data_IF_099960317545
#
_entry.id   IF_099960317545
#
_cell.length_a   1.000
_cell.length_b   1.000
_cell.length_c   1.000
_cell.angle_alpha   90.00
_cell.angle_beta   90.00
_cell.angle_gamma   90.00
#
_symmetry.space_group_name_H-M   'P 1'
#
loop_
_entity.id
_entity.type
_entity.pdbx_description
1 polymer ?
#
# COMPACT_ATOMS: atom_id res chain seq x y z
N UNK A 1 16.37 -27.21 0.02
CA UNK A 1 16.95 -27.10 -0.74
C UNK A 1 17.89 -26.14 -1.33
N UNK A 2 19.26 -25.94 -0.40
CA UNK A 2 19.98 -24.82 -0.05
C UNK A 2 20.88 -24.78 -1.74
N UNK A 3 21.12 -23.64 -2.32
CA UNK A 3 21.52 -23.38 -3.36
C UNK A 3 22.49 -22.05 -2.69
N UNK A 4 24.17 -22.56 -2.55
CA UNK A 4 24.81 -21.33 -2.41
C UNK A 4 25.79 -21.12 -3.32
N UNK A 5 25.47 -20.39 -4.45
CA UNK A 5 26.64 -20.21 -5.88
C UNK A 5 27.81 -20.17 -5.27
N UNK A 6 28.40 -20.58 -5.11
CA UNK A 6 30.25 -20.38 -5.01
C UNK A 6 30.72 -19.58 -5.99
N UNK A 7 31.38 -18.78 -5.83
CA UNK A 7 32.31 -18.53 -6.99
C UNK A 7 33.70 -17.99 -6.16
N UNK A 8 34.20 -18.67 -6.21
CA UNK A 8 36.36 -18.57 -5.58
C UNK A 8 36.75 -17.47 -6.41
N UNK A 9 37.30 -16.67 -5.88
CA UNK A 9 37.94 -15.54 -6.19
C UNK A 9 38.77 -14.95 -5.41
N UNK A 10 39.88 -14.71 -5.21
CA UNK A 10 40.95 -14.50 -4.01
C UNK A 10 41.02 -13.02 -3.44
N UNK A 11 41.22 -13.12 -2.37
CA UNK A 11 41.74 -12.51 -1.46
C UNK A 11 40.94 -10.87 -0.65
N UNK A 12 39.91 -10.77 -1.22
CA UNK A 12 38.66 -10.10 -0.33
C UNK A 12 37.52 -10.56 0.64
N UNK A 13 38.01 -10.51 1.77
CA UNK A 13 36.68 -10.85 3.03
C UNK A 13 35.40 -10.53 2.39
N UNK A 14 34.93 -10.88 1.51
CA UNK A 14 33.08 -10.14 1.07
C UNK A 14 32.70 -11.24 2.39
N UNK A 15 32.22 -10.82 3.39
CA UNK A 15 31.11 -11.29 3.82
C UNK A 15 30.06 -11.62 3.07
N UNK A 16 29.63 -12.00 2.63
CA UNK A 16 28.06 -12.91 2.15
C UNK A 16 27.43 -12.46 3.54
N UNK A 17 27.00 -11.29 3.59
CA UNK A 17 25.58 -11.56 4.33
C UNK A 17 24.53 -12.00 3.55
N UNK A 18 24.24 -13.06 4.04
CA UNK A 18 22.63 -13.47 3.15
C UNK A 18 21.63 -12.35 3.10
N UNK A 19 21.13 -12.36 2.61
CA UNK A 19 19.90 -11.21 2.03
C UNK A 19 18.85 -11.98 3.72
N UNK A 20 19.15 -12.97 3.85
CA UNK A 20 18.44 -13.68 4.88
C UNK A 20 18.32 -12.59 6.30
N UNK A 21 19.69 -13.01 6.64
CA UNK A 21 20.58 -12.55 7.63
C UNK A 21 20.43 -10.73 7.87
N UNK A 22 20.44 -9.78 6.45
CA UNK A 22 20.18 -8.43 6.71
C UNK A 22 18.81 -8.21 6.77
N UNK A 23 17.88 -8.36 7.10
CA UNK A 23 16.18 -8.75 7.37
C UNK A 23 16.18 -9.16 8.58
N UNK A 24 16.34 -10.33 8.82
CA UNK A 24 16.13 -10.65 10.37
C UNK A 24 16.56 -9.28 11.18
N UNK A 25 15.73 -9.35 12.78
CA UNK A 25 16.08 -8.35 13.53
C UNK A 25 15.84 -8.92 14.66
N UNK A 26 16.27 -9.33 15.69
CA UNK A 26 16.09 -9.13 17.53
C UNK A 26 15.46 -8.62 17.97
N UNK A 27 14.42 -9.30 18.91
CA UNK A 27 13.41 -8.29 19.88
C UNK A 27 14.13 -7.31 20.21
N UNK A 28 15.08 -6.82 20.71
CA UNK A 28 15.75 -5.64 21.06
C UNK A 28 15.95 -4.85 19.95
N UNK A 29 16.51 -4.92 19.15
CA UNK A 29 16.85 -4.49 17.82
C UNK A 29 15.11 -3.82 17.62
N UNK A 30 14.16 -4.71 17.23
CA UNK A 30 12.88 -4.54 16.95
C UNK A 30 12.08 -2.94 17.83
N UNK A 31 12.65 -3.24 18.85
CA UNK A 31 12.16 -2.62 20.15
C UNK A 31 12.80 -0.95 19.76
N UNK A 32 14.03 -1.20 19.76
CA UNK A 32 15.03 0.20 19.33
C UNK A 32 14.32 0.64 18.59
N UNK A 33 13.83 0.38 17.36
CA UNK A 33 13.65 1.08 16.55
C UNK A 33 12.07 1.32 16.34
N UNK A 34 11.06 0.67 16.95
CA UNK A 34 10.24 0.82 17.75
C UNK A 34 10.10 2.45 18.14
N UNK A 35 11.06 2.68 19.14
CA UNK A 35 10.99 4.08 19.57
C UNK A 35 11.52 5.02 19.19
N UNK A 36 12.78 4.92 18.47
CA UNK A 36 13.39 5.94 17.07
C UNK A 36 12.02 6.42 16.36
N UNK A 37 11.34 5.01 15.87
CA UNK A 37 10.07 5.41 14.76
C UNK A 37 9.25 6.31 15.46
N UNK A 38 8.73 5.62 16.65
CA UNK A 38 7.55 6.49 17.46
C UNK A 38 8.61 8.30 17.80
N UNK A 39 10.05 8.54 17.54
CA UNK A 39 10.17 9.90 17.42
C UNK A 39 10.53 10.79 16.31
N UNK A 40 9.84 9.29 15.05
CA UNK A 40 9.61 10.66 14.02
C UNK A 40 10.85 9.77 12.83
N UNK A 41 11.98 8.59 13.39
CA UNK A 41 12.58 8.38 12.71
C UNK A 41 12.44 7.22 11.49
N UNK A 42 11.48 8.11 10.19
CA UNK A 42 11.39 7.39 9.06
C UNK A 42 12.45 6.55 8.65
N UNK A 43 13.74 6.34 8.90
CA UNK A 43 14.92 5.03 8.73
C UNK A 43 14.40 3.98 9.09
N UNK A 44 14.24 4.14 10.42
CA UNK A 44 13.78 3.31 11.81
C UNK A 44 12.45 3.08 11.35
N UNK A 45 11.27 3.50 11.09
CA UNK A 45 9.61 3.22 10.63
C UNK A 45 9.86 2.39 8.89
N UNK A 46 11.05 2.80 7.92
CA UNK A 46 10.70 1.96 7.12
C UNK A 46 11.40 0.47 7.10
N UNK A 47 12.36 1.08 8.29
CA UNK A 47 13.14 -0.81 8.61
C UNK A 47 12.21 -1.89 9.11
N UNK A 48 11.43 -1.16 9.94
CA UNK A 48 10.51 -2.19 10.92
C UNK A 48 8.89 -2.48 9.11
N UNK A 49 8.37 -1.67 8.71
CA UNK A 49 7.63 -1.48 7.74
C UNK A 49 7.95 -2.58 6.74
N UNK A 50 9.88 -2.87 6.80
CA UNK A 50 9.68 -4.00 5.73
C UNK A 50 10.61 -5.11 6.39
N UNK A 51 10.04 -5.20 7.36
CA UNK A 51 10.70 -6.29 8.21
C UNK A 51 9.18 -6.73 8.43
N UNK A 52 8.00 -6.23 8.96
CA UNK A 52 6.66 -6.99 8.87
C UNK A 52 6.03 -6.60 7.49
N UNK A 53 6.50 -6.43 6.53
CA UNK A 53 6.09 -6.78 4.92
C UNK A 53 6.87 -8.17 4.91
N UNK A 54 8.21 -8.50 5.00
CA UNK A 54 8.69 -9.87 4.05
C UNK A 54 9.71 -10.41 5.54
N UNK A 55 9.36 -10.39 6.54
CA UNK A 55 9.57 -11.35 7.73
C UNK A 55 8.42 -12.12 8.69
N UNK A 56 8.05 -11.01 9.34
CA UNK A 56 6.81 -11.49 9.96
C UNK A 56 5.35 -10.95 9.32
N UNK A 57 5.20 -11.64 8.64
CA UNK A 57 3.94 -11.54 7.78
C UNK A 57 2.92 -11.24 8.30
N UNK A 58 2.69 -12.07 9.39
CA UNK A 58 1.54 -12.49 10.37
C UNK A 58 1.22 -11.48 10.78
N UNK A 59 2.10 -10.47 11.49
CA UNK A 59 1.95 -9.35 12.45
C UNK A 59 1.38 -8.18 11.48
N UNK A 60 0.07 -8.02 10.98
CA UNK A 60 -0.40 -7.45 9.68
C UNK A 60 -0.64 -5.93 10.46
N UNK A 61 -1.55 -6.32 11.83
CA UNK A 61 -1.28 -4.79 12.47
C UNK A 61 -0.09 -3.83 12.73
N UNK A 62 1.10 -4.49 13.00
CA UNK A 62 2.40 -3.38 12.83
C UNK A 62 2.49 -2.88 11.51
N UNK A 63 2.41 -3.73 10.58
CA UNK A 63 2.76 -3.72 9.19
C UNK A 63 1.85 -2.82 8.72
N UNK A 64 0.55 -2.46 9.18
CA UNK A 64 0.23 -1.36 8.68
C UNK A 64 0.19 -0.47 9.29
N UNK A 65 0.30 -0.21 10.81
CA UNK A 65 1.10 1.13 11.34
C UNK A 65 2.06 1.86 11.11
N UNK A 66 2.88 0.75 10.32
CA UNK A 66 4.38 1.55 9.76
C UNK A 66 4.11 1.45 8.55
N UNK A 67 3.64 1.36 7.50
CA UNK A 67 2.74 1.90 6.39
C UNK A 67 2.20 3.28 6.25
N UNK A 68 1.70 3.17 7.59
CA UNK A 68 0.47 4.31 7.97
C UNK A 68 1.18 5.62 7.93
N UNK A 69 2.37 5.76 8.94
CA UNK A 69 3.30 6.55 8.99
C UNK A 69 3.95 6.93 7.74
N UNK A 70 4.33 6.29 6.89
CA UNK A 70 4.89 6.11 5.65
C UNK A 70 4.24 6.81 5.07
N UNK A 71 3.21 6.30 4.82
CA UNK A 71 2.11 7.08 3.66
C UNK A 71 2.12 8.48 3.71
N UNK A 72 1.96 8.70 5.28
CA UNK A 72 1.54 9.74 5.43
C UNK A 72 2.42 10.97 5.82
N UNK A 73 4.06 10.45 5.07
CA UNK A 73 4.59 11.01 4.54
C UNK A 73 5.08 11.76 3.32
N UNK A 74 3.74 11.32 2.63
CA UNK A 74 3.41 12.01 1.56
C UNK A 74 4.54 11.01 -0.03
N UNK A 75 4.89 9.76 0.40
CA UNK A 75 5.60 8.67 -0.49
C UNK A 75 4.58 8.51 -1.22
N UNK A 76 4.45 8.54 -2.59
CA UNK A 76 3.28 7.67 -3.63
C UNK A 76 3.27 6.35 -3.38
N UNK A 77 5.19 6.17 -3.44
CA UNK A 77 5.10 4.80 -3.53
C UNK A 77 4.34 4.05 -1.85
N UNK A 78 4.56 4.55 -1.02
CA UNK A 78 4.38 3.97 0.16
C UNK A 78 2.73 3.97 0.56
N UNK A 79 1.91 5.13 0.09
CA UNK A 79 1.07 5.37 -0.29
C UNK A 79 -0.16 4.23 -1.01
N UNK A 80 0.99 3.77 -2.31
CA UNK A 80 0.38 2.37 -3.17
C UNK A 80 0.74 1.53 -1.66
N UNK A 81 1.40 1.18 -1.31
CA UNK A 81 2.17 -0.02 -0.43
C UNK A 81 0.90 -0.04 0.39
N UNK A 82 0.14 0.91 1.26
CA UNK A 82 -1.00 0.89 2.28
C UNK A 82 -1.89 0.70 1.41
N UNK A 83 -2.45 1.42 0.11
CA UNK A 83 -3.69 0.79 -0.30
C UNK A 83 -3.44 -0.53 -0.46
N UNK A 84 -2.99 -1.21 -1.17
CA UNK A 84 -2.46 -2.60 -1.50
C UNK A 84 -2.87 -3.22 0.04
N UNK A 85 -2.20 -2.80 0.95
CA UNK A 85 -2.70 -3.71 2.43
C UNK A 85 -4.33 -3.97 2.38
N UNK A 86 -4.72 -2.54 2.71
CA UNK A 86 -6.40 -2.29 2.71
C UNK A 86 -6.98 -2.65 1.98
N UNK A 87 -6.73 -2.36 0.59
CA UNK A 87 -8.00 -3.40 -0.23
C UNK A 87 -7.98 -4.91 -0.37
N UNK A 88 -7.14 -5.37 0.03
CA UNK A 88 -6.98 -6.69 0.47
C UNK A 88 -7.45 -7.56 1.51
N UNK A 89 -8.17 -6.20 2.38
CA UNK A 89 -8.91 -6.85 3.74
C UNK A 89 -10.71 -7.15 3.31
N UNK A 90 -11.28 -7.92 4.22
CA UNK A 90 -12.61 -8.20 4.18
C UNK A 90 -13.52 -6.93 4.49
N UNK A 91 -13.05 -5.84 5.72
CA UNK A 91 -13.19 -4.84 6.51
C UNK A 91 -13.22 -3.97 5.06
N UNK A 92 -14.80 -3.54 5.42
CA UNK A 92 -15.21 -2.53 3.92
C UNK A 92 -14.46 -0.82 4.58
N UNK A 93 -14.63 -0.81 5.53
CA UNK A 93 -13.95 0.55 6.55
C UNK A 93 -12.55 0.66 5.37
N UNK A 94 -11.85 -0.59 5.91
CA UNK A 94 -10.51 -0.62 5.06
C UNK A 94 -10.16 -0.52 4.10
N UNK A 95 -11.33 -0.96 3.63
CA UNK A 95 -10.77 -0.61 1.92
C UNK A 95 -11.36 0.09 1.25
N UNK A 96 -12.05 1.57 1.95
CA UNK A 96 -12.47 2.57 1.84
C UNK A 96 -11.54 3.41 1.89
N UNK A 97 -10.65 2.93 3.11
CA UNK A 97 -9.46 3.94 3.22
C UNK A 97 -8.52 3.44 2.61
N UNK A 98 -8.28 2.54 1.41
CA UNK A 98 -7.21 1.84 1.10
C UNK A 98 -7.77 2.72 -0.61
N UNK A 99 -8.92 2.78 -0.78
CA UNK A 99 -8.92 3.88 -1.89
C UNK A 99 -8.74 4.91 -1.60
N UNK A 100 -8.70 5.78 -1.10
CA UNK A 100 -8.39 6.61 -0.40
C UNK A 100 -6.73 7.25 -0.66
N UNK A 101 -5.94 6.35 -0.16
CA UNK A 101 -4.61 5.74 -0.49
C UNK A 101 -3.85 5.96 -1.77
N UNK A 102 -5.39 4.88 -2.37
CA UNK A 102 -4.62 4.21 -3.81
C UNK A 102 -5.05 5.66 -4.92
N UNK A 103 -5.69 6.92 -4.22
CA UNK A 103 -6.21 8.08 -5.01
C UNK A 103 -5.28 8.87 -5.13
N UNK A 104 -4.23 8.63 -3.71
CA UNK A 104 -3.30 9.99 -3.66
C UNK A 104 -2.01 9.29 -4.17
N UNK A 105 -1.59 7.95 -3.80
CA UNK A 105 -1.11 7.71 -5.03
C UNK A 105 -0.74 7.66 -6.45
N UNK A 106 -1.75 7.31 -6.48
CA UNK A 106 -2.37 7.38 -8.31
C UNK A 106 -1.83 9.28 -9.04
N UNK A 107 -2.53 9.93 -7.96
CA UNK A 107 -2.21 11.49 -8.13
C UNK A 107 -0.81 11.83 -7.96
N UNK A 108 0.29 11.28 -6.85
CA UNK A 108 1.66 10.99 -7.11
C UNK A 108 2.27 10.40 -8.24
N UNK A 109 1.59 9.75 -9.39
CA UNK A 109 2.19 9.40 -10.33
C UNK A 109 2.68 7.86 -10.12
N UNK A 110 2.01 7.56 -9.36
CA UNK A 110 2.41 5.92 -9.48
C UNK A 110 1.76 5.32 -10.56
N UNK A 111 2.14 4.47 -11.10
CA UNK A 111 1.25 3.91 -12.72
C UNK A 111 0.79 2.69 -12.31
N UNK A 112 1.54 1.89 -11.61
CA UNK A 112 0.37 1.02 -10.49
C UNK A 112 -1.06 0.95 -9.91
N UNK A 113 -0.95 2.13 -9.28
CA UNK A 113 -2.03 2.80 -8.68
C UNK A 113 -2.99 3.49 -9.55
N UNK A 114 -2.21 3.93 -10.61
CA UNK A 114 -3.63 4.51 -11.70
C UNK A 114 -3.90 3.47 -12.30
N UNK A 115 -3.40 2.22 -13.02
CA UNK A 115 -3.90 1.21 -13.65
C UNK A 115 -5.18 0.63 -12.58
N UNK A 116 -4.73 0.40 -11.55
CA UNK A 116 -5.72 0.16 -9.71
C UNK A 116 -7.06 0.40 -9.73
N UNK A 117 -6.79 1.80 -9.84
CA UNK A 117 -7.61 3.21 -10.10
C UNK A 117 -8.87 2.82 -11.02
N UNK A 118 -8.02 3.15 -12.21
CA UNK A 118 -9.18 2.58 -13.31
C UNK A 118 -9.56 1.63 -13.90
N UNK A 119 -9.30 0.21 -13.14
CA UNK A 119 -9.84 -0.80 -13.00
C UNK A 119 -11.01 -0.83 -11.82
N UNK A 120 -11.23 0.06 -10.82
CA UNK A 120 -11.80 -0.05 -10.08
C UNK A 120 -12.78 1.05 -10.06
N UNK A 121 -12.83 1.35 -11.30
CA UNK A 121 -14.01 2.99 -11.73
C UNK A 121 -14.53 1.81 -12.94
N UNK A 122 -13.58 1.10 -13.73
CA UNK A 122 -14.50 -0.04 -14.69
C UNK A 122 -15.28 -1.12 -14.21
N UNK A 123 -14.86 -1.53 -13.18
CA UNK A 123 -15.82 -2.36 -12.58
C UNK A 123 -16.96 -1.71 -11.62
N UNK A 124 -17.00 -0.29 -11.43
CA UNK A 124 -17.81 0.18 -10.78
C UNK A 124 -17.62 0.45 -9.17
N UNK A 125 -16.76 -0.23 -8.59
CA UNK A 125 -16.93 -0.40 -7.44
C UNK A 125 -16.67 0.84 -6.84
N UNK A 126 -16.16 1.53 -6.93
CA UNK A 126 -15.48 2.87 -6.53
C UNK A 126 -16.91 3.95 -6.36
N UNK A 127 -18.13 3.67 -7.87
CA UNK A 127 -19.04 4.85 -7.93
C UNK A 127 -20.00 4.18 -7.31
N UNK A 128 -19.83 2.62 -7.27
CA UNK A 128 -20.95 2.53 -5.94
C UNK A 128 -20.16 2.88 -4.53
N UNK A 129 -19.44 3.00 -4.14
CA UNK A 129 -18.98 3.54 -2.91
C UNK A 129 -19.42 5.35 -2.67
N UNK A 130 -18.77 5.86 -3.57
CA UNK A 130 -18.93 7.07 -3.73
C UNK A 130 -20.17 7.55 -3.73
N UNK A 131 -21.32 6.82 -4.45
CA UNK A 131 -22.63 6.97 -4.21
C UNK A 131 -23.02 6.44 -2.65
N UNK A 132 -23.14 5.34 -2.36
CA UNK A 132 -23.46 5.05 -1.00
C UNK A 132 -22.98 5.63 -0.42
N UNK A 133 -22.24 6.36 0.03
CA UNK A 133 -22.04 7.77 0.86
C UNK A 133 -22.79 8.83 0.39
N UNK A 134 -23.50 9.08 -0.62
CA UNK A 134 -23.93 9.88 -0.86
C UNK A 134 -25.61 9.29 -0.49
N UNK A 135 -25.88 8.16 0.09
CA UNK A 135 -27.32 7.63 0.19
C UNK A 135 -28.30 7.23 1.36
N UNK A 136 -27.23 7.88 2.68
CA UNK A 136 -27.58 7.68 4.05
C UNK A 136 -28.54 8.94 4.07
N UNK A 137 -30.10 8.51 4.70
CA UNK A 137 -31.22 7.03 4.66
C UNK A 137 -32.27 8.30 3.56
N UNK A 138 -32.20 8.93 2.71
CA UNK A 138 -33.14 9.62 1.76
C UNK A 138 -33.61 9.12 1.06
N UNK A 139 -32.96 8.16 -0.01
CA UNK A 139 -33.49 7.61 -1.86
C UNK A 139 -33.24 6.19 -1.84
N UNK A 140 -34.14 5.17 -1.77
CA UNK A 140 -33.74 4.05 -2.04
C UNK A 140 -34.15 4.03 -3.92
N UNK A 141 -33.71 4.66 -4.38
CA UNK A 141 -34.40 5.36 -5.66
C UNK A 141 -33.52 5.16 -6.29
N UNK A 142 -33.62 3.97 -7.08
CA UNK A 142 -32.98 4.11 -9.08
C UNK A 142 -31.52 5.13 -9.00
N UNK A 143 -30.60 4.09 -9.29
CA UNK A 143 -29.00 5.12 -9.41
C UNK A 143 -29.48 4.85 -11.08
N UNK A 144 -29.28 6.80 -11.54
CA UNK A 144 -29.24 7.14 -12.87
C UNK A 144 -27.91 6.52 -13.57
N UNK A 145 -28.54 5.46 -14.42
CA UNK A 145 -27.27 4.64 -14.98
C UNK A 145 -26.53 5.37 -15.98
N UNK A 146 -27.04 6.57 -16.36
CA UNK A 146 -26.57 8.07 -17.29
C UNK A 146 -25.83 8.91 -16.03
N UNK A 147 -25.72 8.91 -15.17
CA UNK A 147 -25.00 9.15 -13.69
C UNK A 147 -23.86 8.69 -14.16
N UNK A 148 -24.22 7.54 -14.02
CA UNK A 148 -23.03 6.60 -13.55
C UNK A 148 -22.00 6.23 -15.05
N UNK A 149 -22.75 6.46 -16.07
CA UNK A 149 -22.05 6.95 -17.53
C UNK A 149 -21.72 7.90 -17.92
N UNK A 150 -21.63 9.02 -17.39
CA UNK A 150 -20.94 10.33 -17.31
C UNK A 150 -19.98 10.25 -16.48
N UNK A 151 -19.93 9.29 -15.22
CA UNK A 151 -18.66 9.74 -14.44
C UNK A 151 -17.25 8.50 -15.14
N UNK A 152 -18.00 7.23 -15.84
CA UNK A 152 -17.30 6.40 -16.59
C UNK A 152 -16.47 7.02 -17.73
N UNK A 153 -17.50 8.14 -18.62
CA UNK A 153 -16.81 8.67 -19.81
C UNK A 153 -15.94 9.66 -19.11
N UNK A 154 -16.02 10.52 -18.53
CA UNK A 154 -15.03 11.10 -17.49
C UNK A 154 -13.61 11.09 -17.13
N UNK A 155 -13.78 9.62 -16.70
CA UNK A 155 -12.53 8.80 -15.87
C UNK A 155 -11.82 8.12 -16.77
N UNK A 156 -12.75 7.43 -18.02
CA UNK A 156 -11.43 7.18 -19.55
C UNK A 156 -11.20 8.43 -20.21
N UNK A 157 -11.34 9.55 -20.02
CA UNK A 157 -10.91 10.81 -20.29
C UNK A 157 -9.28 11.08 -19.62
N UNK A 158 -9.98 10.76 -17.79
CA UNK A 158 -8.52 11.18 -17.38
C UNK A 158 -7.34 10.18 -17.23
N UNK A 159 -7.57 8.90 -17.99
CA UNK A 159 -6.66 7.80 -18.05
C UNK A 159 -5.93 7.97 -18.92
N UNK A 160 -6.36 8.74 -20.43
CA UNK A 160 -6.20 8.49 -21.57
C UNK A 160 -4.80 9.89 -21.58
N UNK A 161 -5.03 10.65 -20.82
CA UNK A 161 -4.34 11.86 -20.79
C UNK A 161 -3.02 11.50 -19.78
N UNK A 162 -2.71 10.49 -19.30
CA UNK A 162 -1.49 10.22 -18.80
C UNK A 162 -0.82 9.27 -19.60
#
# INVERSE_FOLDING_TARGET
>A
MLLIVGILICGCQYKTVSTYTTFYLSDEEIEQLKHKANDGDLTATRKLAQFYTFVDYDSRSERLKWLRVLAESGLANEQHNLAYELLDSQDIMEQQEGIMWLKKAAKGGVSYSQKRLAKFYETGKILEEDLCKSIEPAHKLKIDQNKLQNCRSNILNLVNVL
#
